data_IF_354790345717
#
_entry.id   IF_354790345717
#
_cell.length_a   1.000
_cell.length_b   1.000
_cell.length_c   1.000
_cell.angle_alpha   90.00
_cell.angle_beta   90.00
_cell.angle_gamma   90.00
#
_symmetry.space_group_name_H-M   'P 1'
#
loop_
_entity.id
_entity.type
_entity.pdbx_description
1 polymer ?
#
# COMPACT_ATOMS: atom_id res chain seq x y z
N UNK A 1 -48.21 10.80 -4.04
CA UNK A 1 -48.36 10.45 -4.20
C UNK A 1 -46.89 10.08 -3.97
N UNK A 2 -46.53 9.68 -4.33
CA UNK A 2 -46.48 9.40 -4.34
C UNK A 2 -45.52 9.46 -3.91
N UNK A 3 -44.88 9.92 -3.46
CA UNK A 3 -43.81 9.42 -3.50
C UNK A 3 -43.50 9.58 -2.50
N UNK A 4 -43.95 9.16 -2.25
CA UNK A 4 -43.37 8.64 -1.09
C UNK A 4 -43.40 7.40 -1.00
N UNK A 5 -43.36 7.47 -1.43
CA UNK A 5 -42.48 6.12 -1.18
C UNK A 5 -41.67 6.47 -1.21
N UNK A 6 -42.07 6.56 -1.65
CA UNK A 6 -40.84 6.01 -1.49
C UNK A 6 -40.11 6.39 -0.72
N UNK A 7 -39.92 6.63 -1.04
CA UNK A 7 -39.09 6.25 -0.41
C UNK A 7 -38.72 6.03 0.10
N UNK A 8 -38.65 5.54 0.27
CA UNK A 8 -38.82 4.99 1.19
C UNK A 8 -37.98 4.47 1.19
N UNK A 9 -37.87 4.20 0.37
CA UNK A 9 -37.18 3.52 0.64
C UNK A 9 -36.00 3.42 1.04
N UNK A 10 -36.02 3.78 0.53
CA UNK A 10 -35.22 4.27 0.97
C UNK A 10 -34.71 3.25 0.81
N UNK A 11 -35.10 3.74 1.06
CA UNK A 11 -33.81 3.24 1.24
C UNK A 11 -33.35 2.67 1.36
N UNK A 12 -33.78 2.74 1.53
CA UNK A 12 -33.01 2.62 2.13
C UNK A 12 -32.04 2.08 1.97
N UNK A 13 -32.10 2.27 1.73
CA UNK A 13 -31.14 1.77 2.06
C UNK A 13 -30.50 1.51 2.49
N UNK A 14 -30.67 1.62 1.96
CA UNK A 14 -29.76 1.28 2.16
C UNK A 14 -29.12 1.07 2.41
N UNK A 15 -28.40 0.89 2.53
CA UNK A 15 -27.92 0.75 3.02
C UNK A 15 -27.44 0.14 2.77
N UNK A 16 -27.15 0.00 2.97
CA UNK A 16 -26.37 -0.13 3.04
C UNK A 16 -25.54 -0.50 3.36
N UNK A 17 -25.31 -0.45 3.08
CA UNK A 17 -25.02 -0.55 3.70
C UNK A 17 -24.13 -0.83 3.13
N UNK A 18 -24.29 -0.58 3.09
CA UNK A 18 -23.15 -0.86 3.54
C UNK A 18 -22.58 -1.23 3.02
N UNK A 19 -22.52 -1.17 3.42
CA UNK A 19 -21.90 -1.05 4.10
C UNK A 19 -21.35 -1.74 3.64
N UNK A 20 -21.47 -2.03 3.50
CA UNK A 20 -20.51 -1.75 3.51
C UNK A 20 -20.21 -1.99 4.12
N UNK A 21 -20.13 -1.82 3.82
CA UNK A 21 -19.05 -1.83 3.90
C UNK A 21 -18.49 -1.96 4.28
N UNK A 22 -18.54 -2.25 4.27
CA UNK A 22 -17.67 -1.98 4.81
C UNK A 22 -16.89 -1.98 4.74
N UNK A 23 -16.75 -2.54 4.84
CA UNK A 23 -16.43 -2.11 4.85
C UNK A 23 -15.41 -2.09 5.23
N UNK A 24 -15.51 -2.17 4.88
CA UNK A 24 -14.70 -2.24 5.20
C UNK A 24 -14.31 -1.92 5.37
N UNK A 25 -14.19 -1.89 6.04
CA UNK A 25 -13.19 -1.86 6.87
C UNK A 25 -12.17 -2.01 6.32
N UNK A 26 -12.53 -1.85 6.60
CA UNK A 26 -11.80 -1.94 6.78
C UNK A 26 -11.12 -1.13 6.87
N UNK A 27 -11.23 -0.36 6.91
CA UNK A 27 -10.46 0.32 6.81
C UNK A 27 -9.96 0.41 8.69
N UNK A 28 -10.07 -0.22 8.96
CA UNK A 28 -9.76 0.27 10.39
C UNK A 28 -8.47 0.74 10.58
N UNK A 29 -8.31 0.48 11.92
CA UNK A 29 -6.73 1.32 11.84
C UNK A 29 -6.06 0.41 11.91
N UNK A 30 -6.70 -0.87 11.97
CA UNK A 30 -5.54 -1.93 12.27
C UNK A 30 -5.65 -2.93 11.06
N UNK A 31 -5.95 -2.29 9.77
CA UNK A 31 -6.13 -2.97 8.18
C UNK A 31 -4.72 -2.46 7.97
N UNK A 32 -4.16 -3.40 6.67
CA UNK A 32 -3.17 -3.09 6.36
C UNK A 32 -2.65 -3.81 5.11
N UNK A 33 -1.90 -3.63 4.05
CA UNK A 33 -2.02 -4.76 2.74
C UNK A 33 -0.86 -5.18 2.95
N UNK A 34 0.31 -4.34 3.67
CA UNK A 34 1.70 -5.26 3.62
C UNK A 34 2.07 -5.04 4.60
N UNK A 35 2.66 -6.19 5.43
CA UNK A 35 3.17 -5.88 7.06
C UNK A 35 4.58 -5.97 6.97
N UNK A 36 5.02 -5.44 7.90
CA UNK A 36 6.30 -5.33 8.01
C UNK A 36 7.14 -6.09 9.55
N UNK A 37 7.52 -7.62 9.05
CA UNK A 37 7.59 -8.44 10.12
C UNK A 37 9.16 -8.03 10.29
N UNK A 38 9.71 -8.89 11.00
CA UNK A 38 11.28 -8.98 11.66
C UNK A 38 12.16 -8.59 10.10
N UNK A 39 12.09 -8.97 9.24
CA UNK A 39 12.85 -8.66 8.15
C UNK A 39 11.92 -8.69 6.79
N UNK A 40 11.31 -9.24 7.08
CA UNK A 40 10.30 -9.27 5.83
C UNK A 40 9.22 -8.45 5.28
N UNK A 41 8.71 -7.88 3.98
CA UNK A 41 7.40 -7.76 3.56
C UNK A 41 7.11 -8.77 3.36
N UNK A 42 5.14 -8.61 4.40
CA UNK A 42 4.38 -10.25 3.92
C UNK A 42 3.03 -9.31 3.96
N UNK A 43 2.45 -9.65 2.53
CA UNK A 43 3.49 -10.68 1.52
C UNK A 43 4.34 -9.73 0.71
N UNK A 44 5.40 -10.52 -0.21
CA UNK A 44 6.30 -9.91 -0.43
C UNK A 44 6.10 -9.16 -1.93
N UNK A 45 4.68 -10.04 -2.35
CA UNK A 45 4.17 -9.61 -4.03
C UNK A 45 2.78 -8.95 -4.06
N UNK A 46 2.18 -7.60 -3.91
CA UNK A 46 1.08 -7.79 -4.32
C UNK A 46 0.51 -7.25 -5.48
N UNK A 47 -0.49 -7.51 -5.96
CA UNK A 47 -0.94 -6.77 -7.50
C UNK A 47 -2.42 -5.58 -7.06
N UNK A 48 -2.04 -4.88 -7.28
CA UNK A 48 -3.44 -3.91 -7.50
C UNK A 48 -3.74 -3.00 -8.82
N UNK A 49 -4.89 -2.09 -8.96
CA UNK A 49 -5.24 -1.59 -9.62
C UNK A 49 -4.86 0.15 -10.20
N UNK A 50 -4.35 0.42 -10.92
CA UNK A 50 -3.98 1.65 -10.67
C UNK A 50 -4.93 2.63 -9.83
N UNK A 51 -4.05 3.27 -9.24
CA UNK A 51 -5.16 4.27 -8.18
C UNK A 51 -5.48 3.95 -6.49
N UNK A 52 -4.73 2.62 -6.90
CA UNK A 52 -4.66 2.11 -5.35
C UNK A 52 -3.90 2.76 -4.19
N UNK A 53 -4.36 2.94 -2.70
CA UNK A 53 -3.39 3.23 -2.03
C UNK A 53 -3.51 2.18 -1.62
N UNK A 54 -1.54 1.72 -1.30
CA UNK A 54 -1.48 0.73 -0.59
C UNK A 54 -0.94 1.05 1.00
N UNK A 55 -1.30 0.32 2.11
CA UNK A 55 -0.83 0.62 3.34
C UNK A 55 0.01 -0.76 4.11
N UNK A 56 1.34 -0.49 4.33
CA UNK A 56 2.57 -1.26 5.13
C UNK A 56 2.16 -0.87 6.23
N UNK A 57 2.13 -1.56 7.45
CA UNK A 57 2.42 -1.27 8.78
C UNK A 57 3.06 -2.72 9.30
N UNK A 58 4.11 -2.16 10.23
CA UNK A 58 5.29 -2.21 10.85
C UNK A 58 4.68 -3.20 11.95
N UNK A 59 4.69 -4.48 12.24
CA UNK A 59 4.23 -5.47 13.22
C UNK A 59 5.09 -6.30 13.62
N UNK A 60 6.25 -5.07 13.70
CA UNK A 60 7.53 -6.52 14.36
C UNK A 60 7.87 -5.18 15.73
N UNK A 61 8.81 -5.52 15.93
CA UNK A 61 9.61 -4.37 16.87
C UNK A 61 10.91 -3.78 16.95
N UNK A 62 11.12 -3.95 15.29
CA UNK A 62 12.05 -3.34 15.05
C UNK A 62 11.55 -2.09 13.68
N UNK A 63 12.64 -1.41 13.83
CA UNK A 63 12.43 -0.32 12.82
C UNK A 63 12.85 -0.33 11.25
N UNK A 64 11.51 0.00 10.47
CA UNK A 64 11.56 -0.45 9.03
C UNK A 64 11.70 0.90 8.34
N UNK A 65 12.30 0.90 7.03
CA UNK A 65 11.67 1.85 6.29
C UNK A 65 10.90 1.28 4.62
N UNK A 66 9.88 1.68 4.25
CA UNK A 66 9.23 1.17 2.56
C UNK A 66 10.53 3.06 1.51
N UNK A 67 10.90 1.99 0.73
CA UNK A 67 12.36 2.86 -0.01
C UNK A 67 11.89 2.23 -1.55
N UNK A 68 11.36 3.07 -2.53
CA UNK A 68 11.52 2.29 -3.39
C UNK A 68 12.34 2.51 -4.25
N UNK A 69 13.18 1.18 -5.13
CA UNK A 69 14.31 1.28 -5.77
C UNK A 69 14.16 2.18 -6.85
N UNK A 70 14.79 2.91 -7.20
CA UNK A 70 14.73 4.38 -7.84
C UNK A 70 14.75 3.90 -9.39
N UNK A 71 15.56 2.89 -9.66
CA UNK A 71 16.02 2.50 -11.38
C UNK A 71 15.25 1.22 -11.27
N UNK A 72 13.87 0.67 -10.65
CA UNK A 72 13.46 -0.67 -10.63
C UNK A 72 11.61 0.31 -10.34
N UNK A 73 11.55 1.24 -10.82
CA UNK A 73 10.11 1.54 -10.74
C UNK A 73 9.43 1.82 -12.05
N UNK A 74 8.55 2.08 -12.77
CA UNK A 74 8.08 2.14 -13.98
C UNK A 74 8.77 3.76 -14.61
N UNK A 75 9.30 4.00 -15.66
CA UNK A 75 9.09 5.13 -16.41
C UNK A 75 7.93 5.96 -16.19
N UNK A 76 7.92 7.39 -15.57
CA UNK A 76 7.42 8.20 -15.58
C UNK A 76 6.27 8.29 -13.90
N UNK A 77 6.97 7.36 -13.09
CA UNK A 77 6.78 7.05 -11.69
C UNK A 77 7.40 8.07 -10.89
N UNK A 78 7.36 8.46 -9.86
CA UNK A 78 8.09 9.57 -9.45
C UNK A 78 8.22 8.60 -8.27
N UNK A 79 9.93 8.84 -7.41
CA UNK A 79 10.05 8.20 -6.38
C UNK A 79 9.39 8.00 -5.23
N UNK A 80 9.26 7.21 -4.70
CA UNK A 80 8.49 7.25 -3.53
C UNK A 80 9.43 6.90 -2.20
N UNK A 81 9.12 7.26 -1.20
CA UNK A 81 9.52 6.46 0.36
C UNK A 81 8.73 7.16 1.33
N UNK A 82 9.01 6.41 2.66
CA UNK A 82 9.17 6.95 3.82
C UNK A 82 9.93 8.03 4.35
N UNK A 83 9.40 8.88 4.89
CA UNK A 83 10.07 10.48 5.12
C UNK A 83 10.15 11.25 3.87
N UNK A 84 9.64 10.69 2.62
CA UNK A 84 9.16 11.64 1.62
C UNK A 84 10.42 12.45 1.15
N UNK A 85 11.57 11.20 0.91
CA UNK A 85 12.47 11.88 0.19
C UNK A 85 12.59 11.98 -1.69
N UNK A 86 13.27 12.90 -1.67
CA UNK A 86 13.29 12.97 -3.64
C UNK A 86 14.02 11.76 -4.24
N UNK A 87 14.96 11.19 -3.39
CA UNK A 87 15.79 10.09 -4.53
C UNK A 87 16.06 9.17 -3.61
N UNK A 88 16.01 8.02 -3.79
CA UNK A 88 16.76 6.58 -3.19
C UNK A 88 17.93 6.97 -2.12
N UNK A 89 18.86 7.65 -3.16
CA UNK A 89 20.29 8.31 -1.97
C UNK A 89 19.95 8.84 -1.03
N UNK A 90 19.21 10.36 -1.44
CA UNK A 90 18.52 10.65 -0.30
C UNK A 90 17.40 10.25 0.86
N UNK A 91 16.88 9.17 0.33
CA UNK A 91 16.65 7.91 1.72
C UNK A 91 17.46 7.41 2.46
N UNK A 92 18.82 7.12 1.65
CA UNK A 92 19.44 6.05 2.38
C UNK A 92 20.44 6.83 3.51
N UNK A 93 20.50 7.95 2.93
CA UNK A 93 21.54 9.25 3.55
C UNK A 93 20.71 9.50 4.89
N UNK A 94 19.60 9.59 4.80
CA UNK A 94 18.59 10.17 5.89
C UNK A 94 18.51 9.06 7.01
N UNK A 95 18.19 7.87 6.57
CA UNK A 95 18.00 6.48 7.17
C UNK A 95 19.86 6.76 7.64
N UNK A 96 20.65 6.22 7.37
CA UNK A 96 22.18 6.90 7.94
C UNK A 96 22.56 7.76 8.89
N UNK A 97 22.09 8.89 8.72
CA UNK A 97 22.19 10.17 9.42
C UNK A 97 20.98 10.31 10.81
N UNK A 98 20.13 9.74 10.94
CA UNK A 98 19.57 9.65 11.83
C UNK A 98 18.36 9.00 11.97
N UNK A 99 18.29 7.96 10.83
CA UNK A 99 16.94 6.95 10.93
C UNK A 99 16.22 7.96 10.30
N UNK A 100 16.33 8.53 9.65
CA UNK A 100 14.94 9.55 9.11
C UNK A 100 14.30 8.29 7.83
N UNK A 101 12.75 8.85 8.30
CA UNK A 101 11.88 7.75 7.50
C UNK A 101 11.44 6.17 8.31
N UNK A 102 12.20 6.50 9.27
CA UNK A 102 11.82 4.98 10.44
C UNK A 102 10.26 5.19 10.27
N UNK A 103 9.75 3.81 10.11
CA UNK A 103 8.73 3.45 10.38
C UNK A 103 8.49 2.81 11.86
N UNK A 104 8.22 3.08 12.96
CA UNK A 104 8.36 1.87 14.25
C UNK A 104 7.10 1.33 14.72
N UNK A 105 7.05 0.47 15.75
CA UNK A 105 5.84 -0.47 15.77
C UNK A 105 4.71 -0.03 15.79
N UNK A 106 3.68 -0.71 15.04
CA UNK A 106 2.19 0.06 15.04
C UNK A 106 2.32 0.62 14.04
N UNK A 107 3.21 1.64 13.72
CA UNK A 107 3.76 2.83 12.66
C UNK A 107 2.86 2.46 11.34
N UNK A 108 2.00 2.74 10.30
CA UNK A 108 2.35 2.62 8.95
C UNK A 108 2.20 3.48 8.46
N UNK A 109 2.46 3.33 6.85
CA UNK A 109 2.90 4.25 5.74
C UNK A 109 1.71 3.87 4.74
N UNK A 110 1.50 5.17 4.08
CA UNK A 110 0.76 4.61 2.57
C UNK A 110 1.41 5.69 1.52
N UNK A 111 0.50 4.97 0.51
CA UNK A 111 0.98 5.49 -1.00
C UNK A 111 0.39 4.64 -2.42
N UNK A 112 -0.08 6.06 -2.80
CA UNK A 112 -1.05 6.16 -3.66
C UNK A 112 -0.82 4.95 -5.35
N UNK A 113 -0.79 4.13 -5.93
CA UNK A 113 -0.03 3.96 -6.95
C UNK A 113 -0.79 4.24 -8.59
N UNK A 114 -0.53 5.27 -9.07
CA UNK A 114 -1.58 5.12 -10.47
C UNK A 114 -0.31 4.96 -11.84
N UNK A 115 0.59 4.72 -11.79
CA UNK A 115 1.26 4.10 -13.12
C UNK A 115 1.22 2.20 -13.09
N UNK A 116 0.84 1.98 -14.39
CA UNK A 116 1.14 0.26 -14.29
C UNK A 116 2.64 0.01 -14.58
N UNK A 117 2.87 -0.99 -13.93
CA UNK A 117 4.00 -1.81 -13.71
C UNK A 117 4.51 -2.30 -12.42
N UNK A 118 5.95 -2.88 -12.39
CA UNK A 118 5.92 -3.34 -11.31
C UNK A 118 6.81 -2.42 -10.22
N UNK A 119 6.31 -1.90 -9.12
CA UNK A 119 7.10 -0.94 -8.48
C UNK A 119 8.17 -1.27 -7.50
N UNK A 120 9.31 -1.72 -7.63
CA UNK A 120 10.24 -2.46 -6.51
C UNK A 120 10.38 -1.44 -5.46
N UNK A 121 10.60 -2.54 -4.53
CA UNK A 121 10.77 -1.39 -2.96
C UNK A 121 11.65 -2.44 -1.56
N UNK A 122 12.15 -1.55 -0.76
CA UNK A 122 12.82 -2.19 0.07
C UNK A 122 13.17 -2.10 1.33
N UNK A 123 13.58 -2.28 2.20
CA UNK A 123 13.23 -1.36 3.64
C UNK A 123 15.07 -1.01 3.72
N UNK A 124 15.64 0.03 3.62
CA UNK A 124 17.03 0.40 4.12
C UNK A 124 17.72 -0.68 5.08
N UNK A 125 17.33 -0.51 6.10
CA UNK A 125 18.07 -1.25 7.45
C UNK A 125 18.42 -2.93 7.62
N UNK A 126 17.26 -3.26 6.56
CA UNK A 126 17.43 -5.09 6.31
C UNK A 126 17.62 -5.26 4.74
N UNK A 127 17.59 -4.51 3.66
CA UNK A 127 17.51 -5.08 2.55
C UNK A 127 18.95 -6.01 2.37
N UNK A 128 20.21 -5.88 3.40
CA UNK A 128 21.22 -7.34 3.23
C UNK A 128 20.66 -8.48 3.69
N UNK A 129 19.26 -8.72 4.28
CA UNK A 129 19.05 -9.38 4.60
C UNK A 129 17.54 -10.09 3.61
N UNK A 130 17.43 -9.39 2.79
CA UNK A 130 16.49 -9.41 1.95
C UNK A 130 15.14 -9.14 1.68
N UNK A 131 15.14 -7.93 2.64
CA UNK A 131 13.62 -7.44 3.11
C UNK A 131 13.30 -6.37 1.75
N UNK A 132 13.01 -7.11 0.86
CA UNK A 132 12.30 -5.98 -0.69
C UNK A 132 11.06 -6.76 -1.09
N UNK A 133 10.25 -6.05 -1.74
CA UNK A 133 9.37 -6.25 -1.86
C UNK A 133 9.23 -5.55 -3.49
N UNK A 134 7.48 -5.73 -3.62
CA UNK A 134 6.70 -5.65 -5.37
C UNK A 134 5.26 -4.61 -5.02
N UNK A 135 5.24 -4.27 -5.41
CA UNK A 135 3.48 -3.66 -5.59
C UNK A 135 3.50 -4.16 -7.73
N UNK A 136 2.70 -4.72 -7.79
CA UNK A 136 2.52 -4.57 -9.37
C UNK A 136 1.00 -4.29 -9.75
N UNK A 137 1.49 -3.16 -10.38
CA UNK A 137 -0.18 -1.97 -10.92
C UNK A 137 -0.65 -2.41 -12.14
N UNK A 138 -1.79 -3.49 -12.31
CA UNK A 138 -2.40 -3.61 -13.35
C UNK A 138 -3.52 -2.69 -13.57
N UNK A 139 -4.03 -2.82 -14.92
CA UNK A 139 -4.59 -2.38 -15.28
C UNK A 139 -6.06 -3.35 -15.41
N UNK A 140 -5.84 -4.60 -15.71
CA UNK A 140 -6.56 -5.93 -15.50
C UNK A 140 -6.86 -5.64 -13.61
N UNK A 141 -8.22 -5.80 -13.37
CA UNK A 141 -8.53 -5.61 -12.46
C UNK A 141 -7.94 -6.93 -11.63
N UNK A 142 -7.10 -6.91 -10.36
CA UNK A 142 -6.32 -7.97 -9.99
C UNK A 142 -6.62 -9.17 -9.73
N UNK A 143 -8.40 -8.82 -9.31
CA UNK A 143 -8.75 -10.03 -9.30
C UNK A 143 -9.26 -10.93 -10.13
N UNK A 144 -9.05 -9.97 -11.19
CA UNK A 144 -10.01 -10.50 -12.64
C UNK A 144 -8.76 -11.55 -12.97
N UNK A 145 -7.97 -11.14 -13.39
CA UNK A 145 -6.70 -11.29 -13.75
C UNK A 145 -6.46 -12.86 -13.35
N UNK A 146 -6.34 -12.63 -13.04
CA UNK A 146 -6.20 -14.13 -12.65
C UNK A 146 -6.42 -14.45 -13.92
N UNK A 147 -7.56 -14.56 -13.69
CA UNK A 147 -8.54 -15.30 -14.63
C UNK A 147 -7.90 -15.34 -15.51
N UNK A 148 -7.84 -15.06 -15.44
CA UNK A 148 -7.49 -14.84 -16.60
C UNK A 148 -6.85 -15.88 -17.28
N UNK A 149 -6.19 -16.07 -17.28
CA UNK A 149 -5.89 -16.19 -17.77
C UNK A 149 -5.83 -16.83 -17.73
N UNK A 150 -5.79 -17.07 -18.32
CA UNK A 150 -5.63 -17.56 -18.73
C UNK A 150 -5.57 -17.69 -18.74
#
# INVERSE_FOLDING_TARGET
MDRRSFLGRLGGVAVAVGLAGCGTTSGDAGSYDVGMTTRKFDPVTIEVAPGTTVRWKNTSSHAHTVTAYEGEIPEGAAFWSTGDFDSQRAAEDGWLGGSEGAIYEGESYEHTFETVGTHAYFCIPHEASGMVGNVVVSEDDAGTDATTDA
#
